data_IF_248623190101
#
_entry.id   IF_248623190101
#
_cell.length_a   1.000
_cell.length_b   1.000
_cell.length_c   1.000
_cell.angle_alpha   90.00
_cell.angle_beta   90.00
_cell.angle_gamma   90.00
#
_symmetry.space_group_name_H-M   'P 1'
#
loop_
_entity.id
_entity.type
_entity.pdbx_description
1 polymer ?
#
# COMPACT_ATOMS: atom_id res chain seq x y z
N UNK A 1 -12.51 5.46 -6.15
CA UNK A 1 -11.17 5.97 -6.05
C UNK A 1 -10.53 5.25 -5.30
N UNK A 2 -10.75 5.03 -3.96
CA UNK A 2 -10.12 4.35 -3.01
C UNK A 2 -9.68 2.97 -3.73
N UNK A 3 -10.69 2.07 -4.06
CA UNK A 3 -10.57 0.54 -4.49
C UNK A 3 -9.33 1.29 -5.57
N UNK A 4 -9.32 1.71 -6.16
CA UNK A 4 -8.22 1.90 -7.43
C UNK A 4 -6.99 1.87 -6.65
N UNK A 5 -6.99 3.28 -6.22
CA UNK A 5 -5.72 3.28 -5.21
C UNK A 5 -4.94 1.62 -4.47
N UNK A 6 -6.04 1.38 -3.60
CA UNK A 6 -5.60 0.07 -2.84
C UNK A 6 -5.40 -1.12 -4.19
N UNK A 7 -5.62 -0.99 -5.49
CA UNK A 7 -5.44 -2.05 -6.75
C UNK A 7 -4.01 -1.74 -7.20
N UNK A 8 -3.61 -0.37 -7.12
CA UNK A 8 -2.11 0.04 -7.56
C UNK A 8 -1.43 -0.34 -6.45
N UNK A 9 -1.73 0.03 -5.31
CA UNK A 9 -0.85 -0.24 -4.04
C UNK A 9 -0.42 -1.45 -3.92
N UNK A 10 -1.64 -2.49 -4.22
CA UNK A 10 -1.49 -4.32 -3.68
C UNK A 10 -0.10 -4.76 -5.13
N UNK A 11 -0.91 -4.05 -6.31
CA UNK A 11 -0.13 -4.49 -7.77
C UNK A 11 1.35 -4.11 -7.57
N UNK A 12 1.58 -2.84 -7.42
CA UNK A 12 3.22 -2.19 -7.06
C UNK A 12 4.01 -3.37 -5.98
N UNK A 13 3.12 -3.58 -5.17
CA UNK A 13 4.01 -3.89 -3.84
C UNK A 13 4.23 -5.43 -3.50
N UNK A 14 3.10 -6.52 -4.80
CA UNK A 14 3.28 -7.63 -4.74
C UNK A 14 4.60 -7.56 -6.09
N UNK A 15 4.78 -6.30 -6.72
CA UNK A 15 5.62 -6.55 -7.94
C UNK A 15 4.65 -7.00 -8.80
N UNK A 16 3.91 -7.57 -9.51
CA UNK A 16 3.11 -7.83 -10.31
C UNK A 16 3.41 -7.37 -12.05
N UNK A 17 3.95 -7.97 -12.95
CA UNK A 17 4.52 -7.85 -13.97
C UNK A 17 3.77 -7.78 -15.48
N UNK A 18 2.81 -8.41 -15.12
CA UNK A 18 1.74 -8.74 -16.19
C UNK A 18 0.18 -8.11 -16.44
N UNK A 19 0.19 -7.07 -15.41
CA UNK A 19 -1.00 -6.51 -15.51
C UNK A 19 -1.23 -5.23 -16.02
N UNK A 20 0.09 -4.24 -16.42
CA UNK A 20 0.21 -3.00 -16.84
C UNK A 20 1.60 -3.09 -17.64
N UNK A 21 2.19 -1.80 -18.72
CA UNK A 21 2.61 -1.79 -19.58
C UNK A 21 2.87 -2.76 -20.59
N UNK A 22 3.42 -3.41 -20.88
CA UNK A 22 3.12 -4.54 -22.09
C UNK A 22 2.12 -5.75 -21.76
N UNK A 23 1.81 -5.63 -20.46
CA UNK A 23 1.05 -7.09 -20.44
C UNK A 23 -0.98 -6.43 -20.60
N UNK A 24 -1.16 -5.83 -20.15
CA UNK A 24 -2.61 -4.64 -20.02
C UNK A 24 -3.79 -5.99 -19.72
N UNK A 25 -3.40 -6.70 -19.11
CA UNK A 25 -4.46 -7.86 -18.84
C UNK A 25 -4.50 -8.39 -17.49
N UNK A 26 -4.63 -9.42 -16.96
CA UNK A 26 -4.43 -10.04 -15.51
C UNK A 26 -5.21 -9.31 -14.56
N UNK A 27 -6.35 -7.92 -14.83
CA UNK A 27 -6.81 -7.30 -14.13
C UNK A 27 -8.45 -7.43 -14.60
N UNK A 28 -9.62 -6.90 -13.66
CA UNK A 28 -11.26 -6.95 -13.90
C UNK A 28 -11.48 -5.99 -12.87
N UNK A 29 -12.28 -5.09 -13.38
CA UNK A 29 -13.05 -4.11 -13.17
C UNK A 29 -14.96 -4.69 -13.46
N UNK A 30 -15.34 -4.37 -11.91
CA UNK A 30 -16.78 -4.50 -11.55
C UNK A 30 -17.73 -3.68 -10.84
N UNK A 31 -19.41 -3.40 -11.12
CA UNK A 31 -19.90 -2.70 -10.52
C UNK A 31 -21.27 -3.63 -9.87
N UNK A 32 -22.00 -3.42 -9.17
CA UNK A 32 -23.20 -3.52 -8.80
C UNK A 32 -24.03 -2.96 -10.00
N UNK A 33 -24.99 -3.30 -10.49
CA UNK A 33 -25.91 -2.08 -11.42
C UNK A 33 -27.05 -1.69 -10.50
N UNK A 34 -26.65 -0.73 -9.41
CA UNK A 34 -27.31 -0.33 -8.06
C UNK A 34 -27.15 1.20 -8.29
N UNK A 35 -28.08 2.28 -8.01
CA UNK A 35 -27.53 3.79 -7.88
C UNK A 35 -26.46 3.69 -6.73
N UNK A 36 -25.59 4.73 -7.23
CA UNK A 36 -24.21 5.07 -6.33
C UNK A 36 -23.32 3.72 -6.27
N UNK A 37 -23.38 2.59 -6.80
CA UNK A 37 -22.72 1.46 -6.76
C UNK A 37 -21.15 1.59 -7.26
N UNK A 38 -19.85 1.68 -6.70
CA UNK A 38 -18.95 2.33 -7.31
C UNK A 38 -18.42 0.81 -7.91
N UNK A 39 -16.97 1.57 -8.64
CA UNK A 39 -16.43 0.30 -9.19
C UNK A 39 -15.66 -0.77 -8.62
N UNK A 40 -15.25 -1.87 -8.46
CA UNK A 40 -14.37 -1.99 -7.40
C UNK A 40 -12.86 -3.13 -9.08
N UNK A 41 -11.60 -2.93 -8.35
CA UNK A 41 -11.16 -3.38 -9.13
C UNK A 41 -10.40 -4.97 -8.52
N UNK A 42 -10.36 -5.74 -9.45
CA UNK A 42 -9.63 -7.27 -9.07
C UNK A 42 -8.76 -7.68 -9.92
N UNK A 43 -7.36 -7.75 -9.05
CA UNK A 43 -6.04 -8.65 -9.78
C UNK A 43 -6.75 -10.12 -10.35
N UNK A 44 -6.31 -10.37 -11.04
CA UNK A 44 -6.63 -11.60 -11.71
C UNK A 44 -5.21 -11.97 -12.29
N UNK A 45 -4.93 -13.87 -12.09
CA UNK A 45 -3.62 -14.47 -12.77
C UNK A 45 -2.56 -13.42 -12.43
N UNK A 46 -2.26 -13.57 -10.93
CA UNK A 46 -1.18 -12.57 -10.62
C UNK A 46 -0.19 -13.62 -10.38
N UNK A 47 -0.20 -14.42 -10.58
CA UNK A 47 1.22 -15.53 -10.87
C UNK A 47 2.91 -15.26 -10.61
N UNK A 48 2.71 -14.11 -11.68
CA UNK A 48 3.86 -13.29 -11.66
C UNK A 48 4.14 -12.40 -11.10
N UNK A 49 3.81 -12.85 -9.21
CA UNK A 49 4.21 -11.36 -8.31
C UNK A 49 5.04 -12.14 -7.43
N UNK A 50 5.82 -11.70 -6.23
CA UNK A 50 6.71 -11.92 -5.15
C UNK A 50 7.34 -12.39 -5.77
N UNK A 51 8.37 -11.92 -6.38
CA UNK A 51 10.01 -12.54 -7.08
C UNK A 51 9.66 -13.81 -7.94
N UNK A 52 8.54 -14.24 -8.32
CA UNK A 52 8.18 -15.44 -9.38
C UNK A 52 8.17 -15.07 -10.92
N UNK A 53 7.93 -14.00 -11.48
CA UNK A 53 7.85 -13.58 -12.57
C UNK A 53 9.32 -13.68 -13.61
N UNK A 54 8.66 -13.57 -14.44
CA UNK A 54 10.01 -13.87 -15.96
C UNK A 54 10.49 -12.42 -15.87
N UNK A 55 10.24 -11.44 -15.72
CA UNK A 55 10.41 -10.14 -15.46
C UNK A 55 10.79 -9.33 -14.29
N UNK A 56 10.62 -9.93 -12.99
CA UNK A 56 10.89 -9.89 -11.79
C UNK A 56 12.37 -10.49 -11.31
N UNK A 57 12.84 -11.26 -12.08
CA UNK A 57 13.81 -11.87 -12.10
C UNK A 57 14.47 -12.47 -10.74
N UNK A 58 13.43 -12.62 -10.34
CA UNK A 58 13.45 -13.45 -8.49
C UNK A 58 13.64 -12.08 -7.57
N UNK A 59 13.88 -10.47 -7.83
CA UNK A 59 14.28 -9.63 -7.39
C UNK A 59 13.28 -8.21 -6.67
N UNK A 60 13.49 -8.40 -5.14
CA UNK A 60 12.50 -7.70 -4.55
C UNK A 60 12.79 -6.24 -5.11
N UNK A 61 13.90 -5.98 -5.87
CA UNK A 61 14.29 -4.92 -6.43
C UNK A 61 13.13 -4.17 -7.33
N UNK A 62 12.75 -5.03 -8.14
CA UNK A 62 11.66 -5.14 -9.19
C UNK A 62 10.63 -3.88 -9.28
N UNK A 63 11.16 -3.05 -10.14
CA UNK A 63 10.24 -1.85 -10.10
C UNK A 63 8.78 -1.76 -10.57
N UNK A 64 8.10 -2.43 -10.08
CA UNK A 64 6.50 -2.18 -10.64
C UNK A 64 5.94 -0.94 -11.14
N UNK A 65 6.48 0.05 -10.35
CA UNK A 65 5.69 1.20 -10.14
C UNK A 65 6.01 2.09 -11.28
N UNK A 66 6.99 2.15 -11.84
CA UNK A 66 7.59 2.41 -13.39
C UNK A 66 6.65 2.04 -14.22
N UNK A 67 5.70 1.06 -14.47
CA UNK A 67 5.27 -0.09 -15.61
C UNK A 67 3.79 0.51 -15.80
N UNK A 68 4.17 2.26 -16.34
CA UNK A 68 2.75 2.74 -17.02
C UNK A 68 2.49 1.85 -18.23
N UNK A 69 1.27 2.47 -18.55
CA UNK A 69 0.79 2.13 -19.74
C UNK A 69 -0.61 3.21 -20.14
N UNK A 70 -0.23 4.40 -19.69
CA UNK A 70 -1.17 5.71 -20.84
C UNK A 70 -1.35 5.74 -22.12
N UNK A 71 -1.04 4.49 -23.03
CA UNK A 71 -1.75 4.73 -24.19
C UNK A 71 -3.23 4.94 -24.77
N UNK A 72 -3.27 5.48 -25.89
CA UNK A 72 -4.67 5.68 -26.30
C UNK A 72 -5.85 4.48 -26.42
N UNK A 73 -4.86 3.29 -26.64
CA UNK A 73 -5.84 2.04 -26.98
C UNK A 73 -5.46 1.29 -25.75
N UNK A 74 -5.17 1.55 -24.82
CA UNK A 74 -4.88 0.90 -23.91
C UNK A 74 -6.02 1.15 -22.63
N UNK A 75 -6.56 -0.39 -21.92
CA UNK A 75 -7.75 -0.42 -20.75
C UNK A 75 -7.33 0.13 -19.78
N UNK A 76 -6.28 0.56 -19.63
CA UNK A 76 -5.21 0.11 -18.32
C UNK A 76 -5.12 2.13 -18.55
N UNK A 77 -5.36 2.63 -19.74
CA UNK A 77 -4.95 4.26 -19.63
C UNK A 77 -5.75 5.17 -18.60
N UNK A 78 -6.87 5.04 -18.45
CA UNK A 78 -7.76 5.56 -17.32
C UNK A 78 -7.22 5.27 -16.01
N UNK A 79 -6.78 4.70 -15.69
CA UNK A 79 -5.71 3.84 -14.20
C UNK A 79 -4.80 5.36 -14.20
N UNK A 80 -4.14 4.59 -15.01
CA UNK A 80 -2.45 5.52 -14.97
C UNK A 80 -2.91 7.54 -15.26
N UNK A 81 -3.89 7.30 -15.91
CA UNK A 81 -4.33 8.76 -16.29
C UNK A 81 -4.88 9.61 -14.83
N UNK A 82 -5.51 8.76 -14.36
CA UNK A 82 -5.31 9.53 -12.81
C UNK A 82 -4.84 9.94 -11.88
N UNK A 83 -3.46 9.48 -12.09
CA UNK A 83 -2.08 10.19 -11.57
C UNK A 83 -1.76 11.02 -12.16
N UNK A 84 -2.38 11.71 -13.22
CA UNK A 84 -2.21 13.07 -13.88
C UNK A 84 -2.90 14.34 -12.71
N UNK A 85 -3.58 13.58 -12.28
CA UNK A 85 -4.32 14.68 -11.04
C UNK A 85 -3.87 14.86 -9.12
N UNK A 86 -3.74 15.95 -9.06
CA UNK A 86 -3.06 16.19 -7.93
C UNK A 86 -3.63 16.11 -6.45
N UNK A 87 -5.01 16.10 -6.64
CA UNK A 87 -5.86 15.43 -6.19
C UNK A 87 -5.94 13.40 -5.64
N UNK A 88 -6.12 13.08 -6.85
CA UNK A 88 -5.73 11.55 -7.22
C UNK A 88 -4.66 11.34 -6.10
N UNK A 89 -3.46 12.31 -6.63
CA UNK A 89 -1.95 12.07 -6.07
C UNK A 89 -1.71 12.14 -4.33
N UNK A 90 -2.26 13.01 -4.33
CA UNK A 90 -2.83 13.16 -2.18
C UNK A 90 -3.68 12.05 -2.01
N UNK A 91 -4.45 11.63 -2.32
CA UNK A 91 -5.04 10.51 -2.06
C UNK A 91 -4.86 9.13 -2.08
N UNK A 92 -3.28 8.76 -3.30
CA UNK A 92 -2.85 8.20 -3.35
C UNK A 92 -1.63 8.02 -2.37
N UNK A 93 -0.86 9.54 -1.94
CA UNK A 93 -0.39 8.80 -0.56
C UNK A 93 -0.36 9.14 0.69
N UNK A 94 -1.75 9.44 0.91
CA UNK A 94 -2.75 9.13 2.01
C UNK A 94 -3.05 7.75 2.03
N UNK A 95 -3.04 6.82 1.58
CA UNK A 95 -3.61 5.42 1.33
C UNK A 95 -2.10 4.47 1.12
N UNK A 96 -0.69 5.53 0.62
CA UNK A 96 0.23 4.76 0.84
C UNK A 96 0.94 4.65 2.11
N UNK A 97 0.58 6.13 3.08
CA UNK A 97 0.96 6.32 4.40
C UNK A 97 0.26 5.13 5.28
N UNK A 98 -1.27 5.22 5.03
CA UNK A 98 -2.20 4.30 5.61
C UNK A 98 -1.58 2.46 5.75
N UNK A 99 -0.92 2.19 4.55
CA UNK A 99 -0.67 0.92 4.20
C UNK A 99 0.67 0.74 4.78
N UNK A 100 1.76 1.52 4.94
CA UNK A 100 2.98 0.76 4.78
C UNK A 100 3.87 1.59 5.67
N UNK A 101 3.29 2.36 6.90
CA UNK A 101 3.29 3.11 7.95
C UNK A 101 2.55 2.76 9.13
N UNK A 102 2.90 2.96 10.44
CA UNK A 102 2.45 2.69 11.43
C UNK A 102 1.38 1.66 11.76
N UNK A 103 1.98 0.29 11.71
CA UNK A 103 1.61 -0.94 11.71
C UNK A 103 0.86 -0.98 10.49
N UNK A 104 0.34 0.09 9.17
CA UNK A 104 0.07 -0.29 8.04
C UNK A 104 -0.12 -1.96 7.26
N UNK A 105 -1.24 -2.31 6.71
CA UNK A 105 -0.84 -3.59 6.26
C UNK A 105 -0.22 -4.34 5.12
N UNK A 106 0.34 -3.14 5.15
CA UNK A 106 1.80 -3.73 4.27
C UNK A 106 3.16 -3.40 4.79
N UNK A 107 3.03 -3.39 6.02
CA UNK A 107 4.45 -3.31 6.71
C UNK A 107 4.95 -5.16 7.25
N UNK A 108 6.37 -4.73 7.19
CA UNK A 108 6.77 -6.57 7.43
C UNK A 108 5.86 -7.39 8.66
N UNK A 109 5.81 -6.61 9.66
CA UNK A 109 5.34 -6.89 11.14
C UNK A 109 3.99 -7.81 10.73
N UNK A 110 2.68 -6.95 9.54
CA UNK A 110 1.73 -7.43 9.27
C UNK A 110 1.50 -7.80 8.02
N UNK A 111 2.78 -8.48 7.31
CA UNK A 111 2.35 -8.94 6.01
C UNK A 111 2.69 -10.65 6.56
N UNK A 112 4.07 -10.45 7.13
CA UNK A 112 4.61 -11.75 6.96
C UNK A 112 3.74 -12.69 7.55
N UNK A 113 2.99 -12.50 8.78
CA UNK A 113 2.56 -13.16 10.07
C UNK A 113 0.89 -13.78 8.83
N UNK A 114 0.31 -12.76 7.91
CA UNK A 114 -0.46 -12.87 7.16
C UNK A 114 -0.15 -14.18 5.99
N UNK A 115 0.97 -14.40 5.28
CA UNK A 115 1.81 -15.03 4.67
C UNK A 115 1.94 -16.14 5.11
N UNK A 116 2.09 -16.83 6.23
CA UNK A 116 2.44 -17.51 6.81
C UNK A 116 1.56 -18.31 7.29
N UNK A 117 -0.05 -17.42 7.69
CA UNK A 117 -1.06 -18.69 7.79
C UNK A 117 -1.32 -19.08 6.78
N UNK A 118 -1.12 -18.49 5.38
CA UNK A 118 -1.70 -19.27 4.41
C UNK A 118 -0.99 -20.27 3.87
N UNK A 119 0.47 -20.14 3.56
CA UNK A 119 1.47 -21.05 3.56
C UNK A 119 1.39 -22.38 4.85
N UNK A 120 1.34 -22.22 5.75
CA UNK A 120 0.76 -23.53 6.77
C UNK A 120 -0.36 -24.07 6.46
N UNK A 121 -1.68 -23.29 5.65
CA UNK A 121 -2.92 -24.35 5.17
C UNK A 121 -2.39 -24.89 4.49
N UNK A 122 -1.24 -24.64 3.52
CA UNK A 122 -1.09 -25.60 2.54
C UNK A 122 -0.06 -26.36 2.33
N UNK A 123 0.84 -26.41 3.65
CA UNK A 123 2.01 -27.39 4.41
C UNK A 123 1.70 -28.83 4.20
N UNK A 124 0.53 -29.56 3.99
CA UNK A 124 -0.08 -30.70 4.01
C UNK A 124 0.10 -30.98 2.49
N UNK A 125 -0.56 -29.69 1.59
CA UNK A 125 -1.02 -30.36 0.57
C UNK A 125 0.28 -30.17 -0.20
N UNK A 126 1.15 -29.49 -0.06
CA UNK A 126 2.55 -29.71 -0.84
C UNK A 126 3.11 -31.04 -1.50
N UNK A 127 2.94 -31.72 -0.05
CA UNK A 127 3.13 -33.30 -0.67
C UNK A 127 2.65 -34.11 -1.43
N UNK A 128 1.46 -34.04 -1.55
CA UNK A 128 0.31 -34.08 -2.93
C UNK A 128 0.63 -33.93 -3.95
N UNK A 129 0.86 -32.36 -3.67
CA UNK A 129 1.28 -31.47 -5.12
C UNK A 129 2.64 -31.87 -5.73
N UNK A 130 3.46 -32.21 -4.99
CA UNK A 130 4.50 -32.90 -5.00
C UNK A 130 5.33 -34.03 -5.93
N UNK A 131 4.33 -35.02 -4.99
CA UNK A 131 3.76 -36.55 -6.16
C UNK A 131 3.43 -36.26 -6.89
N UNK A 132 2.37 -35.47 -7.31
CA UNK A 132 1.37 -35.55 -8.69
C UNK A 132 2.35 -34.69 -9.91
N UNK A 133 2.61 -33.26 -9.70
CA UNK A 133 3.47 -32.67 -10.62
C UNK A 133 5.35 -32.25 -10.31
N UNK A 134 5.52 -32.54 -9.41
CA UNK A 134 6.92 -32.07 -9.09
C UNK A 134 8.01 -32.55 -10.13
N UNK A 135 7.80 -33.36 -11.03
CA UNK A 135 8.92 -33.55 -12.07
C UNK A 135 7.65 -33.31 -13.45
N UNK A 136 7.00 -31.94 -13.61
CA UNK A 136 6.09 -31.83 -14.81
C UNK A 136 7.09 -30.79 -15.74
N UNK A 137 8.05 -30.05 -15.18
CA UNK A 137 8.86 -28.79 -15.22
C UNK A 137 10.34 -29.44 -15.31
N UNK A 138 10.92 -30.37 -14.54
CA UNK A 138 12.55 -29.99 -13.97
C UNK A 138 12.30 -32.18 -14.52
N UNK A 139 13.45 -32.33 -14.63
CA UNK A 139 13.71 -33.75 -14.75
C UNK A 139 14.01 -33.88 -13.28
N UNK A 140 14.79 -33.06 -11.96
CA UNK A 140 14.55 -33.59 -10.55
C UNK A 140 13.43 -33.09 -10.20
N UNK A 141 12.53 -33.88 -9.68
CA UNK A 141 11.14 -33.82 -9.23
C UNK A 141 11.47 -32.65 -7.46
N UNK A 142 10.58 -31.88 -7.99
CA UNK A 142 9.98 -30.26 -6.41
C UNK A 142 9.65 -31.09 -5.83
N UNK A 143 9.96 -31.01 -4.30
CA UNK A 143 9.49 -31.70 -3.20
C UNK A 143 9.08 -30.33 -1.90
N UNK A 144 8.68 -30.82 -1.29
CA UNK A 144 8.31 -30.05 0.10
C UNK A 144 9.18 -29.00 0.58
N UNK A 145 10.82 -29.99 0.40
CA UNK A 145 11.86 -28.90 0.79
C UNK A 145 11.86 -27.51 0.16
N UNK A 146 11.89 -28.15 -0.88
CA UNK A 146 12.14 -26.90 -2.24
C UNK A 146 10.74 -26.14 -2.01
N UNK A 147 9.65 -26.02 -2.15
CA UNK A 147 8.52 -25.02 -1.06
C UNK A 147 9.07 -24.23 -0.16
N UNK A 148 9.33 -25.18 0.82
CA UNK A 148 9.74 -24.45 2.16
C UNK A 148 11.35 -23.38 1.70
N UNK A 149 12.06 -24.04 1.00
CA UNK A 149 12.92 -22.78 0.94
C UNK A 149 12.27 -21.74 0.45
N UNK A 150 11.97 -21.79 -0.86
CA UNK A 150 10.86 -21.03 -1.35
C UNK A 150 10.20 -19.70 -0.39
N UNK A 151 9.60 -20.42 0.33
CA UNK A 151 8.83 -19.72 1.38
C UNK A 151 9.74 -19.15 2.08
N UNK A 152 10.69 -19.79 2.83
CA UNK A 152 12.05 -18.79 3.83
C UNK A 152 12.99 -17.92 2.99
N UNK A 153 12.99 -18.04 1.60
CA UNK A 153 13.47 -17.00 1.09
C UNK A 153 12.38 -15.86 0.79
N UNK A 154 10.99 -15.64 0.62
CA UNK A 154 10.39 -14.68 0.48
C UNK A 154 10.11 -14.01 1.65
N UNK A 155 10.40 -14.80 2.99
CA UNK A 155 10.16 -14.46 4.71
C UNK A 155 11.56 -13.35 4.47
N UNK A 156 12.78 -13.57 4.04
CA UNK A 156 13.91 -13.31 4.54
C UNK A 156 13.99 -11.85 3.33
N UNK A 157 13.83 -12.15 2.28
CA UNK A 157 14.54 -11.32 0.88
C UNK A 157 13.09 -10.02 0.65
N UNK A 158 11.81 -10.58 0.23
CA UNK A 158 10.64 -10.07 -0.09
C UNK A 158 9.96 -9.12 1.07
N UNK A 159 9.67 -9.60 1.98
CA UNK A 159 8.19 -9.57 2.74
C UNK A 159 9.34 -7.99 4.25
N UNK A 160 10.44 -8.44 4.27
CA UNK A 160 11.78 -7.61 5.19
C UNK A 160 11.63 -6.36 4.35
N UNK A 161 12.06 -6.44 3.16
CA UNK A 161 12.26 -5.27 2.58
C UNK A 161 11.59 -4.59 1.32
N UNK A 162 10.57 -5.09 1.01
CA UNK A 162 9.12 -4.81 -0.17
C UNK A 162 8.96 -3.63 0.30
N UNK A 163 9.04 -3.16 1.45
CA UNK A 163 7.75 -2.18 1.95
C UNK A 163 8.48 -0.58 2.09
N UNK A 164 10.23 -0.80 2.25
CA UNK A 164 11.05 0.62 2.26
C UNK A 164 11.91 0.38 0.83
N UNK A 165 11.51 -0.43 -0.20
CA UNK A 165 11.60 -0.24 -1.69
C UNK A 165 11.15 -0.07 -2.26
N UNK A 166 9.85 -0.31 -1.87
CA UNK A 166 8.29 0.05 -2.66
C UNK A 166 8.24 1.86 -2.25
N UNK A 167 8.62 2.48 -1.09
CA UNK A 167 8.51 2.93 -0.50
C UNK A 167 9.06 4.21 -1.52
N UNK A 168 10.46 3.99 -1.57
CA UNK A 168 11.84 4.87 -2.79
C UNK A 168 11.06 5.31 -4.15
N UNK A 169 10.77 3.27 -4.49
CA UNK A 169 10.11 3.99 -5.72
C UNK A 169 8.78 4.80 -5.89
N UNK A 170 8.13 4.93 -4.91
CA UNK A 170 6.81 6.11 -4.65
C UNK A 170 7.15 7.48 -4.90
N UNK A 171 7.79 7.63 -4.13
CA UNK A 171 8.50 8.87 -3.94
C UNK A 171 9.58 9.58 -5.04
N UNK A 172 10.45 8.26 -6.17
CA UNK A 172 11.22 8.75 -7.16
C UNK A 172 10.23 9.18 -7.89
N UNK A 173 8.93 8.58 -8.18
CA UNK A 173 8.03 8.85 -8.97
C UNK A 173 6.97 9.89 -8.79
N UNK A 174 7.25 10.74 -7.73
CA UNK A 174 6.49 11.35 -6.77
C UNK A 174 5.38 11.13 -6.60
N UNK A 175 4.97 9.93 -5.94
CA UNK A 175 3.78 9.59 -5.38
C UNK A 175 3.40 9.54 -4.01
N UNK A 176 4.90 9.75 -3.52
CA UNK A 176 4.63 10.42 -1.85
C UNK A 176 5.70 11.05 -1.69
N UNK A 177 4.82 12.54 -1.08
CA UNK A 177 5.24 13.42 -0.63
C UNK A 177 6.96 13.53 -0.18
N UNK A 178 7.57 14.25 -0.34
CA UNK A 178 9.05 14.14 0.50
C UNK A 178 9.09 14.80 2.05
N UNK A 179 8.22 15.50 1.88
CA UNK A 179 7.45 15.82 3.66
C UNK A 179 7.19 14.81 4.53
N UNK A 180 7.70 14.63 5.32
CA UNK A 180 7.34 13.74 6.73
C UNK A 180 6.11 13.69 7.05
N UNK A 181 5.17 12.92 7.22
CA UNK A 181 3.86 13.40 8.11
C UNK A 181 4.12 13.42 9.27
N UNK A 182 2.77 13.58 9.88
CA UNK A 182 2.77 13.90 11.37
C UNK A 182 2.89 12.90 12.38
N UNK A 183 3.45 12.61 12.91
CA UNK A 183 4.33 11.42 14.27
C UNK A 183 2.95 11.46 15.42
N UNK A 184 2.13 10.11 15.78
CA UNK A 184 2.00 10.34 17.47
C UNK A 184 2.61 9.61 17.98
N UNK A 185 2.65 10.41 19.26
CA UNK A 185 3.08 9.39 20.62
C UNK A 185 2.75 7.77 21.13
N UNK A 186 1.40 8.00 20.21
CA UNK A 186 0.86 6.31 20.10
C UNK A 186 0.15 6.51 18.72
N UNK A 187 0.45 5.63 17.53
CA UNK A 187 -0.62 5.16 16.89
C UNK A 187 -1.95 4.50 17.14
N UNK A 188 -3.01 4.73 16.90
CA UNK A 188 -4.19 4.05 17.16
C UNK A 188 -3.86 3.08 18.77
N UNK A 189 -4.77 2.16 18.87
CA UNK A 189 -4.66 1.39 20.43
C UNK A 189 -5.40 1.72 21.31
N UNK A 190 -5.30 1.26 22.24
CA UNK A 190 -6.53 1.80 23.62
C UNK A 190 -5.63 3.04 24.34
N UNK A 191 -6.19 3.65 24.45
CA UNK A 191 -5.72 4.91 25.17
C UNK A 191 -6.80 5.12 26.80
N UNK A 192 -5.97 5.65 27.94
CA UNK A 192 -6.95 6.00 29.24
C UNK A 192 -7.34 7.39 29.55
N UNK A 193 -8.49 7.47 29.27
CA UNK A 193 -9.00 8.97 29.95
C UNK A 193 -8.08 9.88 30.11
N UNK A 194 -8.29 11.36 29.66
CA UNK A 194 -6.84 11.96 29.70
C UNK A 194 -5.23 11.32 29.25
N UNK A 195 -5.91 11.35 28.04
CA UNK A 195 -4.14 10.41 27.59
C UNK A 195 -3.57 12.41 26.58
N UNK A 196 -2.45 12.07 26.73
CA UNK A 196 -2.21 13.65 25.98
C UNK A 196 -1.29 12.79 25.19
N UNK A 197 -2.47 13.08 23.93
CA UNK A 197 -1.44 13.14 22.43
C UNK A 197 -0.84 14.38 22.11
N UNK A 198 0.59 13.60 21.77
CA UNK A 198 1.58 14.56 20.97
C UNK A 198 1.37 14.09 19.66
N UNK A 199 1.72 15.11 18.90
CA UNK A 199 2.21 15.19 17.97
C UNK A 199 3.48 15.86 17.57
N UNK A 200 4.72 15.10 16.37
CA UNK A 200 5.83 15.42 16.25
C UNK A 200 5.66 15.60 14.39
N UNK A 201 6.85 16.65 14.14
CA UNK A 201 6.84 16.42 12.24
C UNK A 201 8.26 17.00 12.28
N UNK A 202 9.34 16.73 11.75
CA UNK A 202 10.66 17.12 11.40
C UNK A 202 10.82 18.47 10.48
N UNK A 203 9.87 19.01 10.25
CA UNK A 203 9.77 20.32 9.41
C UNK A 203 8.19 20.91 9.09
N UNK A 204 7.79 21.93 9.10
CA UNK A 204 6.12 22.39 9.11
C UNK A 204 5.45 22.73 10.12
N UNK A 205 4.52 22.69 9.81
CA UNK A 205 3.27 23.19 10.82
C UNK A 205 2.10 21.81 10.51
N UNK A 206 1.93 21.18 12.02
CA UNK A 206 0.90 20.55 11.75
C UNK A 206 -0.47 21.47 11.97
N UNK A 207 -1.02 20.36 11.11
CA UNK A 207 -2.87 21.05 11.22
C UNK A 207 -3.43 20.08 11.71
N UNK A 208 -4.60 19.11 12.17
CA UNK A 208 -5.19 18.48 12.66
C UNK A 208 -6.78 18.43 13.10
N UNK A 209 -7.07 17.66 12.99
CA UNK A 209 -8.83 17.69 13.05
C UNK A 209 -9.17 16.70 14.15
N UNK A 210 -10.30 16.37 15.16
CA UNK A 210 -10.78 15.23 15.97
C UNK A 210 -11.81 14.73 15.85
N UNK A 211 -12.52 15.04 14.64
CA UNK A 211 -13.82 14.89 14.37
C UNK A 211 -13.76 13.71 14.06
N UNK A 212 -12.81 12.97 13.15
CA UNK A 212 -12.86 11.33 12.33
C UNK A 212 -13.18 11.56 10.99
N UNK A 213 -13.86 13.13 10.45
CA UNK A 213 -13.96 12.97 9.50
C UNK A 213 -13.18 14.16 8.50
N UNK A 214 -13.64 15.08 9.22
CA UNK A 214 -12.54 16.31 8.16
C UNK A 214 -11.24 16.32 8.14
N UNK A 215 -10.81 16.21 6.88
CA UNK A 215 -9.21 16.35 6.38
C UNK A 215 -8.57 17.59 7.03
N UNK A 216 -7.60 17.86 7.40
CA UNK A 216 -7.36 19.12 8.11
C UNK A 216 -6.27 20.19 6.40
N UNK A 217 -6.67 19.41 5.45
CA UNK A 217 -6.21 20.01 4.03
C UNK A 217 -8.02 20.08 2.88
N UNK A 218 -8.37 20.91 2.45
CA UNK A 218 -9.34 21.70 1.56
C UNK A 218 -9.00 21.05 0.39
N UNK A 219 -9.66 20.33 -0.67
CA UNK A 219 -9.94 19.77 -2.36
C UNK A 219 -8.67 21.47 -2.69
N UNK A 220 -8.35 21.03 -3.89
CA UNK A 220 -7.19 22.50 -4.15
C UNK A 220 -6.82 22.29 -3.15
N UNK A 221 -6.22 22.22 -2.05
CA UNK A 221 -4.67 22.69 -1.27
C UNK A 221 -5.00 23.57 -0.13
N UNK A 222 -5.76 24.36 -0.16
CA UNK A 222 -6.32 25.06 0.86
C UNK A 222 -6.10 24.39 2.60
N UNK A 223 -5.91 24.93 3.27
CA UNK A 223 -5.96 24.75 4.80
C UNK A 223 -7.60 25.22 4.86
N UNK A 224 -8.46 23.59 5.54
CA UNK A 224 -9.81 23.36 5.89
C UNK A 224 -9.84 24.63 7.46
N UNK A 225 -10.54 25.14 7.09
CA UNK A 225 -11.56 26.10 8.15
C UNK A 225 -11.65 25.56 9.48
N UNK A 226 -11.74 23.78 9.65
CA UNK A 226 -12.25 23.62 10.60
C UNK A 226 -10.70 22.58 11.15
N UNK A 227 -9.59 22.74 10.57
CA UNK A 227 -8.56 22.04 11.38
C UNK A 227 -7.70 23.34 12.08
N UNK A 228 -7.32 22.66 13.07
CA UNK A 228 -6.72 23.33 14.38
C UNK A 228 -4.92 23.20 13.77
N UNK A 229 -4.35 24.17 14.45
CA UNK A 229 -3.01 24.32 14.57
C UNK A 229 -2.02 24.02 15.55
N UNK A 230 -1.50 22.70 15.51
CA UNK A 230 -0.85 21.53 17.14
C UNK A 230 0.63 22.58 17.03
N UNK A 231 -0.08 23.09 18.88
CA UNK A 231 0.98 23.84 19.68
C UNK A 231 1.49 23.20 20.65
N UNK A 232 0.71 22.63 21.22
CA UNK A 232 0.85 21.91 22.46
C UNK A 232 -0.15 19.93 22.62
N UNK A 233 0.19 19.52 23.53
CA UNK A 233 -0.29 18.10 23.63
C UNK A 233 -1.92 18.21 24.10
N UNK A 234 -2.61 17.18 23.29
CA UNK A 234 -4.20 17.30 23.37
C UNK A 234 -4.30 16.66 23.97
N UNK A 235 -5.46 16.63 25.19
CA UNK A 235 -6.24 15.74 26.10
C UNK A 235 -7.18 15.11 25.52
N UNK A 236 -7.02 13.55 24.65
CA UNK A 236 -8.09 12.68 24.49
C UNK A 236 -9.04 12.16 26.03
N UNK A 237 -10.06 12.21 25.66
CA UNK A 237 -11.06 11.58 27.33
C UNK A 237 -11.77 10.70 26.69
N UNK A 238 -11.97 10.07 25.54
CA UNK A 238 -12.63 8.83 24.71
C UNK A 238 -12.05 9.12 23.50
N UNK A 239 -12.33 7.47 22.97
CA UNK A 239 -11.87 7.18 21.23
C UNK A 239 -12.08 7.96 20.63
N UNK A 240 -10.90 8.43 19.84
CA UNK A 240 -11.10 9.99 18.77
C UNK A 240 -10.44 9.92 17.76
N UNK A 241 -11.04 9.63 16.81
CA UNK A 241 -9.87 9.56 15.31
C UNK A 241 -9.52 10.63 14.73
N UNK A 242 -8.30 10.96 15.38
CA UNK A 242 -7.37 12.07 14.63
C UNK A 242 -6.68 12.19 13.03
N UNK A 243 -7.05 13.03 12.45
CA UNK A 243 -6.29 13.51 11.03
C UNK A 243 -5.44 14.68 10.95
N UNK A 244 -4.22 14.24 10.57
CA UNK A 244 -3.01 14.99 11.10
C UNK A 244 -2.36 15.29 9.47
N UNK A 245 -2.19 16.47 9.20
CA UNK A 245 -1.16 16.60 8.07
C UNK A 245 0.08 17.88 8.41
N UNK A 246 0.73 17.57 7.53
CA UNK A 246 2.10 18.77 8.14
C UNK A 246 1.92 19.91 6.90
N UNK A 247 2.10 21.06 6.80
CA UNK A 247 2.15 21.88 5.37
C UNK A 247 3.53 22.96 6.21
N UNK A 248 3.98 22.50 4.60
CA UNK A 248 5.72 23.40 4.61
C UNK A 248 5.57 24.80 4.16
N UNK A 249 4.34 24.86 3.59
CA UNK A 249 4.40 26.57 2.81
C UNK A 249 4.23 26.17 1.77
N UNK A 250 4.75 24.61 1.12
CA UNK A 250 4.17 25.05 -0.53
C UNK A 250 3.80 23.35 -0.68
N UNK A 251 4.21 22.31 0.24
CA UNK A 251 3.11 21.06 0.19
C UNK A 251 2.88 20.54 1.03
N UNK A 252 2.14 19.42 0.92
CA UNK A 252 1.41 18.73 2.34
C UNK A 252 1.63 17.69 2.09
N UNK A 253 2.26 16.64 3.34
CA UNK A 253 2.24 15.37 3.63
C UNK A 253 1.43 14.74 3.30
N UNK A 254 1.78 13.33 3.63
CA UNK A 254 0.62 12.22 4.04
C UNK A 254 -0.57 12.48 4.96
N UNK A 255 -1.82 11.69 4.97
CA UNK A 255 -2.62 12.04 6.19
C UNK A 255 -1.70 10.89 7.43
N UNK A 256 -2.05 11.41 8.53
CA UNK A 256 -1.85 10.41 9.38
C UNK A 256 -2.96 10.51 10.17
N UNK A 257 -3.79 9.58 10.73
CA UNK A 257 -5.42 8.94 11.01
C UNK A 257 -4.90 7.91 11.85
#
# INVERSE_FOLDING_TARGET
VDDLIDFFLISWYSGNEDWAGDGNKNWRAARKREPGAQFKFFSWDADTSLASGWKNDGSVSFNAVSRTSNHSNNPTRFLFGALTSDEFRILLADHIHQRLFNDGALTPGQVEPRWDTRMDELDRAILAESARWGDTVSGTPFDRDDWLAYRTGLLQDWFDQRTGILLGQLEAQGYYPTLDAAEFNQHGGLISTGFGLTMSAGAGTIYYTLDGVTDPRDVGGGINAGADIYISAETLNVTTTVKARVWSGSEWSALTE
#
